data_IF_840399880301
#
_entry.id   IF_840399880301
#
_cell.length_a   1.000
_cell.length_b   1.000
_cell.length_c   1.000
_cell.angle_alpha   90.00
_cell.angle_beta   90.00
_cell.angle_gamma   90.00
#
_symmetry.space_group_name_H-M   'P 1'
#
loop_
_entity.id
_entity.type
_entity.pdbx_description
1 polymer ?
#
# COMPACT_ATOMS: atom_id res chain seq x y z
N UNK A 1 7.42 -2.93 21.30
CA UNK A 1 7.49 -2.34 20.33
C UNK A 1 6.55 -1.15 19.54
N UNK A 2 7.10 -0.02 20.02
CA UNK A 2 6.34 0.89 19.55
C UNK A 2 6.83 1.72 18.15
N UNK A 3 5.71 1.90 16.96
CA UNK A 3 6.13 2.40 15.84
C UNK A 3 6.19 4.08 15.74
N UNK A 4 7.24 4.76 15.15
CA UNK A 4 7.63 5.91 14.69
C UNK A 4 7.25 6.82 13.30
N UNK A 5 5.65 7.52 13.41
CA UNK A 5 5.68 8.56 12.33
C UNK A 5 6.65 8.87 11.34
N UNK A 6 6.98 8.45 10.46
CA UNK A 6 8.40 9.18 9.41
C UNK A 6 7.69 10.11 9.14
N UNK A 7 6.43 10.96 9.11
CA UNK A 7 6.26 12.12 8.96
C UNK A 7 6.47 12.97 9.76
N UNK A 8 6.18 12.94 11.27
CA UNK A 8 5.99 13.79 11.85
C UNK A 8 6.60 13.15 13.31
N UNK A 9 7.40 11.63 13.21
CA UNK A 9 8.30 11.54 14.22
C UNK A 9 7.42 11.28 15.23
N UNK A 10 6.47 10.97 15.52
CA UNK A 10 5.15 10.89 17.09
C UNK A 10 5.46 9.17 17.21
N UNK A 11 5.69 8.67 18.30
CA UNK A 11 5.71 7.16 18.43
C UNK A 11 4.18 7.10 18.32
N UNK A 12 3.75 5.89 17.83
CA UNK A 12 2.19 5.25 17.78
C UNK A 12 2.49 4.00 17.99
N UNK A 13 0.89 3.28 18.41
CA UNK A 13 0.67 2.02 18.70
C UNK A 13 1.11 0.90 17.97
N UNK A 14 2.18 0.13 18.04
CA UNK A 14 2.53 -0.85 16.82
C UNK A 14 1.08 -1.40 16.04
N UNK A 15 -0.10 -1.04 16.82
CA UNK A 15 -1.11 -1.88 15.92
C UNK A 15 -1.68 -0.94 14.84
N UNK A 16 -1.77 0.50 15.17
CA UNK A 16 -1.81 1.30 14.41
C UNK A 16 -1.64 1.84 12.91
N UNK A 17 -2.56 1.84 11.76
CA UNK A 17 -3.26 1.21 11.02
C UNK A 17 -2.36 3.13 9.97
N UNK A 18 -2.32 3.98 10.49
CA UNK A 18 -2.41 4.99 10.61
C UNK A 18 -2.17 6.37 11.30
N UNK A 19 -1.20 7.32 11.57
CA UNK A 19 -0.50 8.08 12.54
C UNK A 19 -2.07 8.57 12.78
N UNK A 20 -2.02 8.34 14.75
CA UNK A 20 -3.12 9.16 15.05
C UNK A 20 -3.05 10.52 15.12
N UNK A 21 -2.02 11.33 15.09
CA UNK A 21 -1.74 12.52 14.98
C UNK A 21 -1.67 13.38 13.63
N UNK A 22 -0.91 13.15 12.86
CA UNK A 22 -1.17 13.36 11.66
C UNK A 22 -1.59 12.97 10.33
N UNK A 23 -2.07 11.66 10.84
CA UNK A 23 -3.28 11.04 9.33
C UNK A 23 -2.02 10.10 8.82
N UNK A 24 -0.92 10.43 8.28
CA UNK A 24 0.06 9.50 7.39
C UNK A 24 -0.24 8.01 7.92
N UNK A 25 -0.12 7.33 6.87
CA UNK A 25 -0.03 6.10 6.78
C UNK A 25 1.41 5.85 7.16
N UNK A 26 1.71 4.55 8.09
CA UNK A 26 3.03 4.39 7.81
C UNK A 26 3.42 4.02 6.53
N UNK A 27 4.89 3.84 6.42
CA UNK A 27 5.19 3.55 4.80
C UNK A 27 5.44 2.63 4.86
N UNK A 28 4.10 1.67 4.23
CA UNK A 28 3.76 0.43 3.71
C UNK A 28 4.37 0.58 2.16
N UNK A 29 5.87 0.53 2.06
CA UNK A 29 6.66 0.27 1.36
C UNK A 29 5.76 0.32 -0.48
N UNK A 30 5.48 1.23 -0.79
CA UNK A 30 4.65 1.44 -2.17
C UNK A 30 4.67 0.31 -2.96
N UNK A 31 4.01 -0.92 -3.22
CA UNK A 31 4.52 -1.82 -3.96
C UNK A 31 4.08 -1.51 -5.03
N UNK A 32 5.02 -0.66 -6.09
CA UNK A 32 4.24 0.26 -7.35
C UNK A 32 4.31 -1.45 -8.68
N UNK A 33 3.19 -1.66 -9.19
CA UNK A 33 2.59 -2.45 -9.68
C UNK A 33 2.37 -2.12 -11.09
N UNK A 34 3.54 -2.69 -12.05
CA UNK A 34 3.40 -2.12 -13.65
C UNK A 34 2.40 -3.00 -14.14
N UNK A 35 1.49 -2.22 -15.14
CA UNK A 35 0.55 -2.72 -16.10
C UNK A 35 1.08 -3.52 -17.22
N UNK A 36 0.89 -3.96 -17.12
CA UNK A 36 1.59 -5.42 -18.67
C UNK A 36 0.65 -5.03 -19.87
N UNK A 37 0.05 -4.42 -20.15
CA UNK A 37 -0.71 -3.45 -21.06
C UNK A 37 -0.22 -1.89 -21.56
N UNK A 38 -0.03 -1.22 -20.42
CA UNK A 38 0.31 0.15 -20.84
C UNK A 38 1.49 0.48 -20.14
N UNK A 39 2.20 -0.68 -19.32
CA UNK A 39 3.49 -0.43 -18.89
C UNK A 39 3.73 0.72 -17.63
N UNK A 40 2.49 1.41 -17.54
CA UNK A 40 2.72 2.51 -16.69
C UNK A 40 2.33 1.83 -14.98
N UNK A 41 2.88 2.35 -14.06
CA UNK A 41 3.20 2.17 -12.54
C UNK A 41 1.96 2.85 -12.02
N UNK A 42 1.53 1.83 -10.97
CA UNK A 42 0.29 2.06 -10.06
C UNK A 42 0.33 2.16 -8.74
N UNK A 43 -0.27 2.24 -7.63
CA UNK A 43 0.16 2.50 -6.14
C UNK A 43 -0.87 0.87 -6.37
N UNK A 44 -0.50 -0.13 -5.46
CA UNK A 44 -0.86 -1.28 -5.34
C UNK A 44 -1.97 -1.98 -4.45
N UNK A 45 -2.14 -0.48 -3.82
CA UNK A 45 -4.21 -0.21 -3.55
C UNK A 45 -4.60 0.20 -4.59
N UNK A 46 -4.24 0.85 -6.08
CA UNK A 46 -5.44 1.18 -6.60
C UNK A 46 -5.96 0.53 -7.45
N UNK A 47 -7.23 0.87 -8.00
CA UNK A 47 -8.85 -0.55 -8.43
C UNK A 47 -8.12 -0.21 -10.06
N UNK A 48 -7.54 0.55 -10.49
CA UNK A 48 -6.83 0.55 -12.03
C UNK A 48 -6.01 1.63 -12.53
N UNK A 49 -5.21 1.25 -13.42
CA UNK A 49 -4.33 1.84 -13.87
C UNK A 49 -4.89 3.28 -14.95
N UNK A 50 -4.50 4.51 -14.35
CA UNK A 50 -5.26 5.77 -14.90
C UNK A 50 -5.14 6.11 -16.19
N UNK A 51 -3.98 4.96 -16.89
CA UNK A 51 -3.84 5.58 -18.34
C UNK A 51 -4.25 4.40 -19.10
N UNK A 52 -4.56 3.21 -18.97
CA UNK A 52 -5.20 2.24 -19.63
C UNK A 52 -6.11 2.14 -19.10
N UNK A 53 -6.73 2.06 -17.90
CA UNK A 53 -8.21 1.79 -17.24
C UNK A 53 -8.18 0.08 -17.07
N UNK A 54 -6.65 -0.62 -17.28
CA UNK A 54 -7.23 -1.72 -16.66
C UNK A 54 -6.95 -2.12 -15.27
N UNK A 55 -7.77 -2.71 -15.13
CA UNK A 55 -7.98 -3.38 -13.35
C UNK A 55 -6.87 -4.14 -13.17
N UNK A 56 -6.37 -3.64 -11.69
CA UNK A 56 -5.14 -4.73 -11.07
C UNK A 56 -6.30 -5.44 -10.50
N UNK A 57 -5.55 -6.43 -11.17
CA UNK A 57 -5.91 -8.30 -10.73
C UNK A 57 -4.97 -7.59 -9.45
N UNK A 58 -6.11 -8.15 -8.17
CA UNK A 58 -5.54 -8.59 -6.21
C UNK A 58 -4.44 -9.61 -7.04
N UNK A 59 -3.29 -9.77 -5.67
CA UNK A 59 -2.55 -10.97 -5.97
C UNK A 59 -3.65 -11.94 -5.24
N UNK A 60 -3.40 -13.15 -6.15
CA UNK A 60 -4.14 -13.96 -5.25
C UNK A 60 -3.38 -14.36 -3.83
N UNK A 61 -4.52 -14.69 -3.22
CA UNK A 61 -4.42 -15.35 -1.70
C UNK A 61 -4.24 -16.50 -2.04
N UNK A 62 -2.93 -16.71 -2.06
CA UNK A 62 -1.92 -18.24 -1.92
C UNK A 62 -2.54 -18.48 -0.34
N UNK A 63 -3.75 -19.25 -0.50
CA UNK A 63 -4.24 -20.29 0.63
C UNK A 63 -3.21 -21.41 0.72
N UNK A 64 -2.48 -21.86 1.75
CA UNK A 64 -2.03 -22.77 1.96
C UNK A 64 -2.52 -23.87 1.83
N UNK A 65 -3.00 -24.98 1.21
CA UNK A 65 -3.70 -25.89 1.28
C UNK A 65 -2.78 -26.71 2.02
N UNK A 66 -3.54 -27.14 3.55
CA UNK A 66 -3.37 -28.32 4.29
C UNK A 66 -3.16 -29.35 4.12
#
# INVERSE_FOLDING_TARGET
MMITCSKCFRLNNPSARFCDWCGAYPDHASTSIQCTKCHTNNDSFGKCFSTCGCVLEPPLRIIPST
#
